data_IF_288256397392
#
_entry.id   IF_288256397392
#
_cell.length_a   1.000
_cell.length_b   1.000
_cell.length_c   1.000
_cell.angle_alpha   90.00
_cell.angle_beta   90.00
_cell.angle_gamma   90.00
#
_symmetry.space_group_name_H-M   'P 1'
#
loop_
_entity.id
_entity.type
_entity.pdbx_description
1 polymer ?
#
# COMPACT_ATOMS: atom_id res chain seq x y z
N UNK A 1 -5.33 -13.71 -17.83
CA UNK A 1 -5.05 -14.70 -17.03
C UNK A 1 -4.03 -15.14 -17.59
N UNK A 2 -2.82 -14.69 -16.01
CA UNK A 2 -1.43 -14.59 -15.75
C UNK A 2 -1.53 -16.56 -16.40
N UNK A 3 -0.65 -17.30 -17.14
CA UNK A 3 0.16 -18.55 -17.01
C UNK A 3 0.39 -18.47 -15.67
N UNK A 4 -0.14 -19.81 -15.23
CA UNK A 4 0.97 -20.44 -13.87
C UNK A 4 2.22 -20.24 -13.39
N UNK A 5 2.75 -20.70 -14.86
CA UNK A 5 4.28 -20.26 -14.96
C UNK A 5 5.04 -19.27 -15.05
N UNK A 6 4.33 -18.17 -14.57
CA UNK A 6 4.53 -16.82 -14.60
C UNK A 6 4.67 -16.29 -12.80
N UNK A 7 3.73 -16.81 -12.04
CA UNK A 7 3.23 -17.07 -10.98
C UNK A 7 4.77 -17.54 -10.20
N UNK A 8 5.41 -16.45 -9.60
CA UNK A 8 6.30 -16.48 -8.66
C UNK A 8 6.05 -17.23 -6.91
N UNK A 9 5.92 -18.19 -6.61
CA UNK A 9 6.31 -18.64 -5.02
C UNK A 9 7.49 -17.79 -4.75
N UNK A 10 7.09 -17.78 -3.68
CA UNK A 10 8.42 -17.65 -2.40
C UNK A 10 10.03 -19.09 -2.81
N UNK A 11 9.32 -19.72 -2.86
CA UNK A 11 10.12 -20.75 -3.57
C UNK A 11 10.59 -20.50 -4.83
N UNK A 12 10.41 -20.39 -5.98
CA UNK A 12 11.06 -19.92 -7.31
C UNK A 12 11.82 -18.75 -7.60
N UNK A 13 11.84 -17.76 -6.03
CA UNK A 13 12.95 -16.64 -6.13
C UNK A 13 14.11 -17.64 -6.28
N UNK A 14 14.62 -18.85 -5.71
CA UNK A 14 15.65 -19.44 -5.72
C UNK A 14 16.19 -19.91 -7.26
N UNK A 15 15.23 -19.81 -7.97
CA UNK A 15 15.70 -20.15 -9.26
C UNK A 15 16.62 -19.52 -10.29
N UNK A 16 17.75 -19.80 -10.74
CA UNK A 16 18.67 -19.36 -11.71
C UNK A 16 18.51 -18.36 -12.52
N UNK A 17 17.32 -17.69 -12.14
CA UNK A 17 17.35 -16.29 -13.45
C UNK A 17 18.20 -15.24 -13.30
N UNK A 18 18.59 -14.68 -14.10
CA UNK A 18 19.68 -13.87 -14.45
C UNK A 18 18.73 -12.62 -14.12
N UNK A 19 19.33 -11.81 -12.99
CA UNK A 19 19.12 -10.42 -12.15
C UNK A 19 18.20 -9.88 -13.46
N UNK A 20 18.15 -9.26 -14.28
CA UNK A 20 17.29 -8.38 -15.08
C UNK A 20 15.52 -9.40 -15.71
N UNK A 21 16.11 -10.48 -15.35
CA UNK A 21 14.85 -11.23 -15.47
C UNK A 21 13.91 -11.81 -14.22
N UNK A 22 14.66 -11.98 -13.11
CA UNK A 22 14.18 -11.43 -11.85
C UNK A 22 13.39 -10.27 -11.44
N UNK A 23 14.16 -9.06 -11.65
CA UNK A 23 13.55 -7.82 -11.79
C UNK A 23 12.08 -7.89 -12.02
N UNK A 24 12.45 -8.05 -13.27
CA UNK A 24 10.95 -7.88 -14.22
C UNK A 24 10.11 -8.98 -14.44
N UNK A 25 10.31 -10.60 -13.62
CA UNK A 25 9.06 -11.25 -13.32
C UNK A 25 8.27 -10.80 -11.63
N UNK A 26 9.54 -10.28 -11.19
CA UNK A 26 9.03 -9.67 -9.89
C UNK A 26 8.22 -8.69 -9.70
N UNK A 27 8.19 -7.73 -10.54
CA UNK A 27 7.90 -6.67 -10.89
C UNK A 27 6.52 -6.90 -11.61
N UNK A 28 6.32 -7.92 -12.78
CA UNK A 28 4.97 -8.47 -13.41
C UNK A 28 4.14 -9.09 -12.67
N UNK A 29 4.63 -9.82 -11.23
CA UNK A 29 3.98 -10.42 -10.43
C UNK A 29 3.39 -9.59 -9.81
N UNK A 30 3.91 -8.38 -9.08
CA UNK A 30 3.28 -7.61 -7.55
C UNK A 30 2.77 -6.59 -8.73
N UNK A 31 2.47 -6.34 -9.39
CA UNK A 31 1.94 -5.06 -10.22
C UNK A 31 0.33 -5.91 -10.83
N UNK A 32 0.59 -6.94 -11.25
CA UNK A 32 -0.74 -7.73 -11.29
C UNK A 32 -1.44 -7.96 -10.24
N UNK A 33 -0.66 -8.51 -9.32
CA UNK A 33 -2.07 -8.63 -8.16
C UNK A 33 -2.22 -7.16 -7.49
N UNK A 34 -1.58 -6.09 -7.49
CA UNK A 34 -2.04 -4.97 -7.07
C UNK A 34 -2.82 -4.12 -8.04
N UNK A 35 -2.86 -4.93 -9.45
CA UNK A 35 -3.90 -4.46 -10.66
C UNK A 35 -5.41 -5.09 -10.17
N UNK A 36 -5.37 -6.08 -9.79
CA UNK A 36 -6.49 -6.77 -9.42
C UNK A 36 -7.25 -6.46 -7.56
N UNK A 37 -5.89 -6.11 -7.02
CA UNK A 37 -6.29 -5.52 -5.83
C UNK A 37 -7.14 -3.82 -6.11
N UNK A 38 -7.03 -2.92 -6.77
CA UNK A 38 -7.46 -2.09 -7.18
C UNK A 38 -8.69 -1.85 -7.88
N UNK A 39 -8.55 -2.83 -8.59
CA UNK A 39 -10.08 -3.11 -9.67
C UNK A 39 -10.71 -3.72 -8.48
N UNK A 40 -10.79 -4.28 -7.42
CA UNK A 40 -11.72 -4.69 -6.55
C UNK A 40 -11.99 -3.49 -5.51
N UNK A 41 -10.98 -2.67 -5.18
CA UNK A 41 -11.34 -1.32 -3.99
C UNK A 41 -12.65 -0.94 -3.46
N UNK A 42 -13.45 -0.99 -5.03
CA UNK A 42 -14.92 -0.51 -4.76
C UNK A 42 -15.42 -1.44 -4.34
N UNK A 43 -15.92 -2.43 -4.09
CA UNK A 43 -16.86 -4.09 -3.40
C UNK A 43 -15.68 -3.74 -2.27
N UNK A 44 -14.40 -3.52 -1.53
CA UNK A 44 -13.82 -3.42 -0.84
C UNK A 44 -14.44 -2.80 0.29
N UNK A 45 -14.55 -1.38 -0.31
CA UNK A 45 -15.00 -0.13 0.11
C UNK A 45 -16.82 -0.35 0.82
N UNK A 46 -17.83 -1.79 -0.21
CA UNK A 46 -19.10 -1.94 0.22
C UNK A 46 -19.04 -2.10 1.58
N UNK A 47 -17.72 -3.34 2.14
CA UNK A 47 -17.42 -4.01 3.38
C UNK A 47 -17.43 -2.98 4.95
N UNK A 48 -17.25 -2.09 4.10
CA UNK A 48 -17.09 -0.57 5.62
C UNK A 48 -18.74 -0.31 5.43
N UNK A 49 -19.60 -0.45 4.70
CA UNK A 49 -21.11 0.36 4.71
C UNK A 49 -22.12 -0.74 4.82
N UNK A 50 -22.02 -1.84 4.00
CA UNK A 50 -22.93 -2.47 4.12
C UNK A 50 -23.00 -3.61 5.31
N UNK A 51 -24.30 -3.54 6.06
CA UNK A 51 -24.94 -4.05 6.99
C UNK A 51 -25.32 -5.70 6.48
N UNK A 52 -25.36 -6.15 7.55
CA UNK A 52 -25.95 -7.83 7.07
C UNK A 52 -27.32 -7.61 6.65
N UNK A 53 -28.22 -6.53 7.60
CA UNK A 53 -29.51 -6.69 7.11
C UNK A 53 -29.73 -5.76 5.84
N UNK A 54 -28.66 -5.52 5.27
CA UNK A 54 -29.52 -4.39 4.22
C UNK A 54 -30.34 -5.28 3.22
N UNK A 55 -31.26 -5.16 2.23
CA UNK A 55 -31.76 -5.70 1.52
C UNK A 55 -31.26 -6.00 -0.12
N UNK A 56 -30.36 -4.98 -0.05
CA UNK A 56 -29.01 -4.94 -1.43
C UNK A 56 -28.16 -6.06 -1.42
N UNK A 57 -27.94 -6.41 0.08
CA UNK A 57 -26.93 -8.23 0.08
C UNK A 57 -27.92 -9.33 -0.35
N UNK A 58 -28.64 -9.38 -1.78
CA UNK A 58 -28.17 -10.41 -2.19
C UNK A 58 -27.44 -11.37 -1.96
N UNK A 59 -27.78 -12.88 -1.95
CA UNK A 59 -27.29 -13.79 -2.02
C UNK A 59 -25.93 -13.61 -3.14
N UNK A 60 -26.21 -13.03 -4.00
CA UNK A 60 -25.33 -13.00 -5.14
C UNK A 60 -24.22 -11.85 -5.34
N UNK A 61 -24.62 -10.74 -4.86
CA UNK A 61 -24.24 -10.12 -4.07
C UNK A 61 -23.22 -9.79 -3.31
N UNK A 62 -23.14 -10.52 -2.14
CA UNK A 62 -22.54 -10.91 -1.19
C UNK A 62 -21.87 -12.19 -1.77
N UNK A 63 -21.67 -12.87 -2.93
CA UNK A 63 -20.84 -13.88 -3.35
C UNK A 63 -19.58 -13.26 -4.22
N UNK A 64 -20.03 -12.14 -4.86
CA UNK A 64 -19.44 -11.21 -5.51
C UNK A 64 -18.48 -10.62 -4.68
N UNK A 65 -19.09 -9.67 -2.98
CA UNK A 65 -18.03 -9.02 -2.59
C UNK A 65 -17.34 -10.03 -1.83
N UNK A 66 -17.50 -10.81 -1.06
CA UNK A 66 -16.91 -11.84 -0.21
C UNK A 66 -15.85 -12.59 -1.36
N UNK A 67 -16.09 -12.81 -2.87
CA UNK A 67 -14.25 -13.55 -3.62
C UNK A 67 -13.49 -11.64 -3.78
N UNK A 68 -14.55 -10.82 -4.35
CA UNK A 68 -13.49 -9.66 -4.18
C UNK A 68 -12.51 -9.32 -2.79
N UNK A 69 -13.19 -9.62 -1.79
CA UNK A 69 -12.98 -8.84 -0.28
C UNK A 69 -11.28 -10.62 -0.15
N UNK A 70 -11.40 -11.53 -0.83
CA UNK A 70 -10.70 -12.95 -0.78
C UNK A 70 -9.49 -12.60 -1.16
N UNK A 71 -10.19 -12.61 -2.14
CA UNK A 71 -9.21 -12.13 -3.75
C UNK A 71 -8.10 -11.08 -3.57
N UNK A 72 -8.31 -9.88 -2.83
CA UNK A 72 -7.49 -8.89 -2.23
C UNK A 72 -7.09 -9.34 -1.22
N UNK A 73 -7.48 -9.13 -0.44
CA UNK A 73 -6.77 -9.84 1.01
C UNK A 73 -5.29 -10.76 0.92
N UNK A 74 -5.67 -11.85 -0.38
CA UNK A 74 -4.80 -12.79 -0.23
C UNK A 74 -3.68 -12.27 -0.94
N UNK A 75 -3.93 -11.41 -2.21
CA UNK A 75 -2.92 -10.64 -3.29
C UNK A 75 -2.47 -9.99 -2.54
N UNK A 76 -2.48 -9.15 -1.55
CA UNK A 76 -2.14 -8.03 -0.88
C UNK A 76 -1.28 -8.74 0.48
N UNK A 77 -1.62 -10.11 1.16
CA UNK A 77 -0.52 -11.06 1.72
C UNK A 77 0.44 -11.41 0.36
N UNK A 78 -0.35 -12.03 -0.37
CA UNK A 78 1.00 -12.23 -1.77
C UNK A 78 2.34 -11.56 -1.86
N UNK A 79 1.61 -10.23 -2.06
CA UNK A 79 2.43 -9.18 -2.14
C UNK A 79 3.48 -9.07 -1.05
N UNK A 80 2.99 -8.88 0.07
CA UNK A 80 3.96 -9.06 1.83
C UNK A 80 4.84 -10.45 1.88
N UNK A 81 4.22 -10.75 1.30
CA UNK A 81 5.41 -12.38 1.61
C UNK A 81 6.47 -12.05 0.93
N UNK A 82 6.17 -12.13 -0.93
CA UNK A 82 7.78 -11.98 -1.90
C UNK A 82 8.23 -10.56 -1.28
N UNK A 83 7.41 -9.48 -0.43
CA UNK A 83 8.21 -8.36 -0.13
C UNK A 83 9.28 -8.39 1.05
N UNK A 84 8.88 -9.29 2.00
CA UNK A 84 8.98 -9.83 3.41
C UNK A 84 11.00 -10.77 2.46
N UNK A 85 10.18 -11.66 1.69
CA UNK A 85 11.62 -12.51 1.14
C UNK A 85 12.37 -11.85 0.42
N UNK A 86 12.47 -10.20 0.03
CA UNK A 86 12.84 -9.21 -0.27
C UNK A 86 14.29 -8.83 0.49
N UNK A 87 13.38 -8.33 1.55
CA UNK A 87 13.89 -7.48 2.70
C UNK A 87 15.06 -8.50 3.27
N UNK A 88 14.58 -9.83 3.34
CA UNK A 88 15.37 -10.66 4.16
C UNK A 88 16.96 -11.24 3.25
N UNK A 89 16.84 -10.78 2.21
CA UNK A 89 17.91 -10.95 1.09
C UNK A 89 18.66 -9.50 1.29
N UNK A 90 17.99 -8.84 1.41
CA UNK A 90 18.94 -7.25 1.51
C UNK A 90 20.27 -6.99 2.61
N UNK A 91 21.12 -6.41 1.94
CA UNK A 91 22.28 -6.19 3.00
C UNK A 91 21.89 -5.66 4.35
N UNK A 92 21.21 -4.72 4.47
CA UNK A 92 21.01 -3.41 5.40
C UNK A 92 21.46 -4.08 6.83
N UNK A 93 21.45 -5.38 6.70
CA UNK A 93 21.41 -5.77 8.33
C UNK A 93 22.54 -5.72 8.62
N UNK A 94 22.77 -4.75 10.02
CA UNK A 94 24.53 -4.54 10.40
C UNK A 94 24.62 -5.62 10.89
N UNK A 95 25.42 -6.24 10.85
CA UNK A 95 26.26 -7.62 11.00
C UNK A 95 25.88 -8.80 10.38
N UNK A 96 25.71 -8.55 8.73
CA UNK A 96 25.88 -9.73 7.64
C UNK A 96 27.07 -9.51 7.24
N UNK A 97 28.26 -10.35 8.61
CA UNK A 97 29.40 -10.57 8.37
C UNK A 97 29.72 -11.84 6.99
N UNK A 98 30.83 -11.50 6.31
CA UNK A 98 30.50 -12.24 4.77
C UNK A 98 30.51 -13.89 5.04
N UNK A 99 29.87 -14.80 5.82
CA UNK A 99 29.24 -16.06 5.95
C UNK A 99 28.41 -16.45 5.20
N UNK A 100 28.08 -16.49 4.35
CA UNK A 100 27.60 -17.80 3.72
C UNK A 100 27.50 -18.13 2.21
N UNK A 101 27.83 -19.14 1.77
CA UNK A 101 28.03 -19.34 0.65
C UNK A 101 26.80 -19.64 -0.19
N UNK A 102 26.73 -18.94 -2.01
CA UNK A 102 25.75 -18.81 -2.86
C UNK A 102 24.55 -18.12 -2.70
N UNK A 103 24.07 -17.70 -1.44
CA UNK A 103 22.94 -16.52 -1.65
C UNK A 103 23.27 -15.05 -1.99
N UNK A 104 22.59 -15.04 -3.41
CA UNK A 104 23.35 -13.63 -4.19
C UNK A 104 22.22 -12.75 -3.77
N UNK A 105 22.94 -11.53 -2.54
CA UNK A 105 22.22 -10.60 -1.59
C UNK A 105 21.87 -9.43 -2.87
N UNK A 106 20.86 -9.16 -2.27
CA UNK A 106 20.48 -7.73 -2.57
C UNK A 106 21.09 -6.05 -2.46
N UNK A 107 21.38 -5.63 -3.66
CA UNK A 107 22.48 -4.58 -3.31
C UNK A 107 21.69 -3.24 -3.18
N UNK A 108 21.37 -2.15 -2.88
CA UNK A 108 21.10 -0.91 -3.18
C UNK A 108 20.60 -0.72 -4.58
N UNK A 109 21.59 -1.04 -5.38
CA UNK A 109 21.31 -0.68 -6.81
C UNK A 109 20.08 -2.15 -7.76
N UNK A 110 19.71 -2.86 -6.97
CA UNK A 110 18.15 -3.52 -7.39
C UNK A 110 17.91 -2.59 -6.79
N UNK A 111 17.45 -1.98 -5.64
CA UNK A 111 16.20 -1.74 -5.29
C UNK A 111 15.95 0.10 -6.00
N UNK A 112 16.67 0.52 -7.10
CA UNK A 112 16.95 1.14 -7.85
C UNK A 112 16.28 1.11 -9.13
N UNK A 113 16.81 -0.14 -9.51
CA UNK A 113 16.11 -1.20 -10.45
C UNK A 113 14.86 -1.60 -10.98
N UNK A 114 13.93 -1.96 -9.51
CA UNK A 114 12.93 -2.37 -8.84
C UNK A 114 12.19 -1.16 -8.48
N UNK A 115 12.31 0.36 -8.10
CA UNK A 115 12.00 1.04 -7.82
C UNK A 115 10.54 0.99 -7.95
N UNK A 116 9.40 0.82 -9.16
CA UNK A 116 8.36 0.61 -9.01
C UNK A 116 7.42 -0.20 -8.46
N UNK A 117 8.46 -1.53 -7.64
CA UNK A 117 7.70 -2.20 -6.62
C UNK A 117 6.92 -1.09 -5.17
N UNK A 118 6.87 -0.12 -5.15
CA UNK A 118 6.32 0.60 -4.31
C UNK A 118 4.55 0.94 -4.82
N UNK A 119 4.28 1.18 -5.77
CA UNK A 119 3.24 1.32 -6.13
C UNK A 119 2.15 0.11 -5.87
N UNK A 120 3.07 -1.36 -5.71
CA UNK A 120 2.47 -2.47 -5.40
C UNK A 120 2.35 -2.84 -4.04
N UNK A 121 3.50 -2.44 -3.15
CA UNK A 121 3.75 -2.35 -2.13
C UNK A 121 2.32 -1.03 -1.19
N UNK A 122 2.27 -0.32 -1.67
CA UNK A 122 1.87 0.99 -1.56
C UNK A 122 -0.13 0.32 -1.59
N UNK A 123 -0.28 -0.52 -2.64
CA UNK A 123 -1.62 -0.80 -2.95
C UNK A 123 -2.02 -1.79 -1.99
N UNK A 124 -0.77 -3.23 -1.60
CA UNK A 124 -0.97 -3.97 -0.83
C UNK A 124 -1.41 -3.39 1.09
N UNK A 125 -0.67 -2.33 1.11
CA UNK A 125 -0.70 -1.97 2.50
C UNK A 125 -2.46 -1.47 2.68
N UNK A 126 -2.82 -0.47 1.33
CA UNK A 126 -4.14 -0.09 1.57
C UNK A 126 -4.90 -0.88 1.61
N UNK A 127 -5.23 -2.14 0.91
CA UNK A 127 -6.02 -3.53 1.21
C UNK A 127 -6.03 -4.35 2.58
N UNK A 128 -4.93 -4.15 3.01
CA UNK A 128 -4.37 -4.76 4.30
C UNK A 128 -4.91 -3.78 5.69
N UNK A 129 -4.61 -2.77 5.20
CA UNK A 129 -5.15 -1.46 6.35
C UNK A 129 -6.69 -1.44 6.56
N UNK A 130 -7.38 -1.05 5.33
CA UNK A 130 -8.60 -0.98 4.84
C UNK A 130 -8.96 -2.52 5.65
N UNK A 131 -9.03 -3.06 5.50
CA UNK A 131 -9.39 -4.83 5.96
C UNK A 131 -9.53 -4.41 7.13
N UNK A 132 -8.46 -4.48 7.86
CA UNK A 132 -7.85 -4.54 9.68
C UNK A 132 -8.64 -3.42 10.02
N UNK A 133 -8.89 -2.19 9.72
CA UNK A 133 -9.57 -0.96 10.11
C UNK A 133 -10.93 -0.29 9.74
N UNK A 134 -11.35 -0.51 8.54
CA UNK A 134 -11.94 0.20 7.85
C UNK A 134 -13.42 -0.89 7.92
N UNK A 135 -13.27 -2.42 7.36
CA UNK A 135 -14.20 -3.63 7.23
C UNK A 135 -15.28 -3.63 8.43
N UNK A 136 -16.71 -3.62 8.42
CA UNK A 136 -17.46 -4.18 9.54
C UNK A 136 -16.80 -5.71 10.25
N UNK A 137 -17.17 -5.99 11.09
CA UNK A 137 -16.67 -7.10 11.99
C UNK A 137 -17.45 -8.34 11.37
N UNK A 138 -18.53 -8.24 10.97
CA UNK A 138 -19.03 -9.32 10.42
C UNK A 138 -18.17 -9.74 9.10
N UNK A 139 -17.76 -9.31 8.26
CA UNK A 139 -16.69 -9.65 7.15
C UNK A 139 -15.92 -10.34 7.72
N UNK A 140 -15.05 -9.75 9.11
CA UNK A 140 -14.35 -10.80 9.03
C UNK A 140 -14.55 -11.87 9.54
N UNK A 141 -15.57 -12.06 10.55
CA UNK A 141 -15.88 -13.70 10.68
C UNK A 141 -16.25 -14.48 9.64
N UNK A 142 -16.54 -14.09 8.56
CA UNK A 142 -17.18 -14.82 7.22
C UNK A 142 -15.59 -14.83 6.65
N UNK A 143 -14.47 -13.89 6.68
CA UNK A 143 -13.40 -14.43 5.96
C UNK A 143 -12.61 -15.25 6.64
N UNK A 144 -12.62 -15.35 8.48
CA UNK A 144 -11.99 -15.75 9.06
C UNK A 144 -12.83 -17.16 9.46
N UNK A 145 -13.63 -18.18 9.10
CA UNK A 145 -14.24 -19.03 8.83
C UNK A 145 -13.48 -19.99 9.91
N UNK A 146 -12.19 -20.34 10.02
CA UNK A 146 -12.08 -21.08 11.74
C UNK A 146 -11.08 -20.46 12.95
N UNK A 147 -12.09 -18.78 13.40
CA UNK A 147 -11.90 -18.41 14.24
C UNK A 147 -10.58 -18.26 14.73
N UNK A 148 -9.78 -18.18 13.57
CA UNK A 148 -8.18 -17.56 13.33
C UNK A 148 -7.67 -15.91 13.48
N UNK A 149 -9.08 -15.42 13.91
CA UNK A 149 -9.46 -13.66 13.45
C UNK A 149 -7.60 -13.20 14.23
N UNK A 150 -6.97 -13.45 15.46
CA UNK A 150 -6.21 -12.95 16.31
C UNK A 150 -5.37 -13.21 15.63
N UNK A 151 -4.90 -14.37 14.86
CA UNK A 151 -3.77 -15.26 14.16
C UNK A 151 -3.55 -14.00 13.13
N UNK A 152 -4.78 -14.03 12.36
CA UNK A 152 -4.61 -12.82 10.63
C UNK A 152 -4.69 -11.50 11.24
N UNK A 153 -5.10 -10.98 11.96
CA UNK A 153 -4.72 -9.90 12.48
C UNK A 153 -3.56 -9.69 12.89
N UNK A 154 -2.79 -10.23 13.73
CA UNK A 154 -1.31 -10.60 13.98
C UNK A 154 -0.67 -10.55 12.74
N UNK A 155 -0.34 -11.35 11.71
CA UNK A 155 0.10 -11.72 10.69
C UNK A 155 -0.36 -10.31 9.54
N UNK A 156 -1.28 -9.70 9.16
CA UNK A 156 -1.86 -8.54 8.96
C UNK A 156 -1.04 -7.53 9.71
N UNK A 157 -0.62 -6.72 10.81
CA UNK A 157 0.18 -6.11 11.26
C UNK A 157 1.68 -6.40 11.21
N UNK A 158 1.87 -7.30 11.23
CA UNK A 158 3.25 -7.58 10.75
C UNK A 158 4.00 -7.41 9.26
N UNK A 159 2.95 -7.73 8.50
CA UNK A 159 3.26 -7.47 7.02
C UNK A 159 2.89 -5.92 6.84
N UNK A 160 2.05 -5.32 7.30
CA UNK A 160 2.16 -3.79 7.52
C UNK A 160 3.50 -3.20 7.72
N UNK A 161 3.84 -3.52 8.70
CA UNK A 161 5.18 -3.07 9.39
C UNK A 161 6.15 -3.18 8.75
N UNK A 162 6.52 -4.35 7.71
CA UNK A 162 7.50 -5.28 6.80
C UNK A 162 7.16 -4.34 5.41
N UNK A 163 5.89 -3.72 4.97
CA UNK A 163 5.53 -3.15 3.98
C UNK A 163 6.22 -1.56 3.79
N UNK A 164 5.78 -1.28 5.21
CA UNK A 164 6.81 0.03 5.57
C UNK A 164 7.89 0.37 5.21
N UNK A 165 8.62 -0.65 6.18
CA UNK A 165 10.04 -0.99 6.01
C UNK A 165 10.59 -1.06 4.55
N UNK A 166 10.30 -1.51 3.46
CA UNK A 166 10.96 -1.65 2.22
C UNK A 166 10.26 -0.68 1.80
N UNK A 167 9.04 0.98 1.87
CA UNK A 167 8.85 1.82 1.59
C UNK A 167 9.94 2.92 1.98
N UNK A 168 10.21 3.07 3.47
CA UNK A 168 11.63 3.49 3.87
C UNK A 168 12.77 2.92 3.32
N UNK A 169 12.85 2.27 3.17
CA UNK A 169 14.14 1.47 2.16
C UNK A 169 14.33 2.21 0.70
N UNK A 170 13.23 2.00 0.31
CA UNK A 170 13.67 2.61 -1.49
C UNK A 170 13.28 4.28 -0.99
N UNK A 171 12.63 4.90 0.17
CA UNK A 171 13.08 6.11 0.46
C UNK A 171 14.58 6.60 0.50
N UNK A 172 14.90 6.24 1.32
CA UNK A 172 16.43 6.38 1.72
C UNK A 172 17.24 5.98 0.24
N UNK A 173 16.77 4.85 -0.20
CA UNK A 173 17.98 4.22 -1.89
C UNK A 173 18.16 5.38 -2.67
N UNK A 174 16.70 6.10 -2.80
CA UNK A 174 16.05 7.25 -3.52
C UNK A 174 16.89 8.55 -3.61
N UNK A 175 16.85 8.48 -2.51
CA UNK A 175 17.55 9.81 -1.71
C UNK A 175 19.28 10.20 -1.81
N UNK A 176 19.60 9.04 -2.18
CA UNK A 176 21.02 8.50 -2.01
C UNK A 176 21.72 8.73 -0.24
N UNK A 177 20.82 8.43 0.41
CA UNK A 177 20.53 8.58 2.08
C UNK A 177 21.32 7.32 2.71
N UNK A 178 22.36 7.26 3.55
CA UNK A 178 22.64 5.79 4.39
C UNK A 178 20.86 6.07 4.72
N UNK A 179 20.93 4.25 4.84
CA UNK A 179 19.44 3.53 5.29
C UNK A 179 19.88 3.96 7.01
N UNK A 180 21.00 3.51 7.54
CA UNK A 180 21.00 3.16 8.43
C UNK A 180 21.00 4.87 9.40
N UNK A 181 20.81 6.32 8.91
CA UNK A 181 21.35 7.30 9.25
C UNK A 181 19.55 7.45 10.22
N UNK A 182 19.78 8.00 11.35
CA UNK A 182 18.41 8.40 12.00
C UNK A 182 17.88 9.42 11.38
N UNK A 183 18.50 10.48 11.01
CA UNK A 183 17.70 11.29 10.02
C UNK A 183 17.10 10.90 8.87
N UNK A 184 15.87 11.28 9.09
CA UNK A 184 14.99 11.59 7.63
C UNK A 184 15.66 12.03 6.36
N UNK A 185 15.55 10.96 5.75
CA UNK A 185 16.12 11.26 4.41
C UNK A 185 15.31 12.65 3.17
N UNK A 186 16.37 13.39 2.64
CA UNK A 186 15.27 14.21 1.93
C UNK A 186 14.10 13.88 0.72
N UNK A 187 13.25 14.35 1.17
CA UNK A 187 11.83 14.15 0.75
C UNK A 187 11.84 14.07 -0.79
N UNK A 188 11.32 13.12 -1.21
CA UNK A 188 11.33 12.27 -2.49
C UNK A 188 9.77 12.39 -3.21
N UNK A 189 9.80 11.40 -4.33
CA UNK A 189 8.52 11.15 -4.56
C UNK A 189 8.09 9.71 -3.80
N UNK A 190 8.18 9.38 -3.05
CA UNK A 190 7.89 8.12 -2.10
C UNK A 190 7.37 8.62 -0.70
N UNK A 191 8.11 9.56 -0.54
CA UNK A 191 7.81 10.24 0.93
C UNK A 191 6.18 10.56 1.50
N UNK A 192 5.26 10.84 0.40
CA UNK A 192 3.90 10.70 0.79
C UNK A 192 3.69 9.41 0.81
N UNK A 193 3.75 8.37 0.50
CA UNK A 193 3.55 6.60 0.40
C UNK A 193 4.43 6.39 1.97
N UNK A 194 5.44 6.24 2.01
CA UNK A 194 5.73 6.19 3.00
C UNK A 194 5.30 6.91 4.09
N UNK A 195 4.84 8.05 4.52
CA UNK A 195 4.23 8.96 5.47
C UNK A 195 2.56 8.36 5.43
N UNK A 196 2.18 8.07 4.73
CA UNK A 196 0.39 7.22 4.75
C UNK A 196 0.90 5.79 5.17
N UNK A 197 1.54 5.23 4.82
CA UNK A 197 1.38 3.86 5.44
C UNK A 197 1.85 3.92 7.06
N UNK A 198 3.33 4.60 7.45
CA UNK A 198 3.36 4.76 8.82
C UNK A 198 2.44 5.40 9.73
N UNK A 199 0.97 6.03 8.69
CA UNK A 199 0.04 6.39 9.69
C UNK A 199 -0.79 5.02 9.74
N UNK A 200 -1.23 4.00 8.82
CA UNK A 200 -1.99 3.33 8.35
C UNK A 200 -0.91 2.03 9.66
N UNK A 201 0.07 2.13 9.76
CA UNK A 201 0.66 1.34 10.96
C UNK A 201 0.87 1.61 12.12
N UNK A 202 1.13 3.01 12.31
CA UNK A 202 0.00 3.47 13.94
C UNK A 202 -1.34 2.47 13.81
N UNK A 203 -2.02 3.64 13.03
CA UNK A 203 -3.92 2.97 13.55
C UNK A 203 -4.15 1.55 13.89
N UNK A 204 -3.40 0.43 12.72
CA UNK A 204 -3.68 -1.10 12.83
C UNK A 204 -3.16 -1.27 14.57
N UNK A 205 -2.11 -0.47 14.91
CA UNK A 205 -1.67 -0.91 16.39
C UNK A 205 -2.17 -0.12 17.16
N UNK A 206 -3.50 1.13 17.37
CA UNK A 206 -3.88 1.30 18.08
C UNK A 206 -5.41 0.45 18.13
N UNK A 207 -5.66 0.32 19.76
CA UNK A 207 -7.11 -0.35 20.04
C UNK A 207 -8.23 0.36 19.06
N UNK A 208 -9.03 -0.46 18.99
CA UNK A 208 -9.91 0.26 18.23
C UNK A 208 -10.81 1.46 19.12
N UNK A 209 -10.44 2.70 18.55
CA UNK A 209 -10.90 3.82 19.32
C UNK A 209 -12.47 4.12 18.92
N UNK A 210 -13.54 3.70 19.89
CA UNK A 210 -14.82 3.59 19.48
C UNK A 210 -15.35 5.36 19.26
N UNK A 211 -14.53 6.23 19.55
CA UNK A 211 -14.61 7.73 19.09
C UNK A 211 -13.59 8.10 18.21
N UNK A 212 -13.78 8.33 17.18
CA UNK A 212 -13.71 8.90 15.88
C UNK A 212 -12.86 10.40 16.43
N UNK A 213 -11.39 10.04 16.05
CA UNK A 213 -10.67 10.97 16.56
C UNK A 213 -11.19 12.46 15.75
N UNK A 214 -11.05 13.47 16.57
CA UNK A 214 -11.20 14.72 15.79
C UNK A 214 -10.42 15.62 15.76
N UNK A 215 -9.96 15.70 14.72
CA UNK A 215 -8.23 16.40 14.19
C UNK A 215 -8.71 17.19 12.67
N UNK A 216 -8.14 18.20 12.94
CA UNK A 216 -8.25 19.34 11.07
C UNK A 216 -7.47 18.07 10.49
N UNK A 217 -7.62 18.26 9.23
CA UNK A 217 -6.80 16.89 8.61
C UNK A 217 -5.45 17.41 7.78
N UNK A 218 -4.71 16.77 7.55
CA UNK A 218 -2.97 17.04 6.83
C UNK A 218 -4.14 16.62 4.97
N UNK A 219 -3.70 17.35 4.47
CA UNK A 219 -3.82 17.54 2.91
C UNK A 219 -2.46 17.01 2.30
N UNK A 220 -2.66 15.55 1.84
CA UNK A 220 -1.22 15.06 0.73
C UNK A 220 -1.83 16.34 -0.24
N UNK A 221 -1.05 17.07 -0.61
CA UNK A 221 -1.02 18.27 -1.94
C UNK A 221 0.47 18.40 -2.84
N UNK A 222 0.66 17.67 -3.67
CA UNK A 222 1.86 18.00 -4.47
C UNK A 222 2.21 18.65 -5.15
N UNK A 223 3.09 19.43 -5.09
CA UNK A 223 3.48 21.01 -5.23
C UNK A 223 4.59 20.72 -6.41
N UNK A 224 4.41 20.22 -7.75
CA UNK A 224 5.25 19.68 -9.03
C UNK A 224 6.25 21.12 -8.96
N UNK A 225 7.63 21.65 -8.66
CA UNK A 225 8.80 22.43 -9.26
C UNK A 225 8.88 22.00 -10.55
N UNK A 226 8.49 22.87 -11.20
CA UNK A 226 8.97 22.87 -12.65
C UNK A 226 10.41 22.82 -12.79
N UNK A 227 11.44 21.86 -12.90
CA UNK A 227 12.70 22.22 -13.78
C UNK A 227 12.78 23.19 -14.64
N UNK A 228 13.29 24.52 -14.34
CA UNK A 228 13.81 25.44 -15.11
C UNK A 228 13.11 26.87 -14.97
N UNK A 229 12.44 27.05 -13.92
CA UNK A 229 11.90 28.38 -12.90
C UNK A 229 13.55 28.91 -12.08
N UNK A 230 14.61 28.88 -13.01
CA UNK A 230 15.31 29.66 -12.61
C UNK A 230 15.52 31.49 -12.72
N UNK A 231 15.28 31.99 -11.42
CA UNK A 231 15.54 33.01 -10.89
C UNK A 231 15.61 34.36 -12.19
N UNK A 232 14.45 34.35 -13.19
CA UNK A 232 13.99 35.48 -13.39
C UNK A 232 12.95 36.39 -12.23
N UNK A 233 13.75 37.53 -11.97
CA UNK A 233 13.11 38.32 -11.25
C UNK A 233 11.49 39.08 -11.52
N UNK A 234 10.78 38.56 -12.39
CA UNK A 234 9.46 38.83 -12.84
C UNK A 234 8.59 38.53 -11.84
N UNK A 235 8.19 39.42 -11.08
CA UNK A 235 7.25 39.35 -9.49
C UNK A 235 5.88 38.10 -9.89
N UNK A 236 5.46 38.25 -11.32
CA UNK A 236 3.85 38.32 -11.64
C UNK A 236 3.67 36.34 -12.34
N UNK A 237 4.14 35.62 -12.21
CA UNK A 237 3.81 34.22 -12.15
C UNK A 237 4.42 33.34 -11.72
N UNK A 238 4.44 32.89 -9.84
CA UNK A 238 4.42 31.76 -9.79
C UNK A 238 3.05 31.05 -9.65
N UNK A 239 3.02 30.86 -10.37
CA UNK A 239 1.77 30.05 -10.91
C UNK A 239 2.09 28.21 -10.53
N UNK A 240 2.10 27.90 -9.60
CA UNK A 240 2.54 26.54 -8.91
C UNK A 240 1.62 25.98 -9.50
N UNK A 241 2.37 25.09 -10.47
CA UNK A 241 1.34 24.55 -10.67
C UNK A 241 1.18 23.11 -10.35
N UNK A 242 0.27 22.75 -9.42
CA UNK A 242 -0.62 21.62 -8.52
C UNK A 242 -1.06 21.01 -9.49
N UNK A 243 0.57 19.94 -9.69
CA UNK A 243 -0.20 18.50 -10.21
C UNK A 243 -0.97 18.08 -9.48
N UNK A 244 -1.88 17.09 -9.65
CA UNK A 244 -2.39 16.08 -8.86
C UNK A 244 -0.72 15.12 -8.65
N UNK A 245 -1.29 14.50 -7.50
CA UNK A 245 -0.11 13.53 -7.02
C UNK A 245 -0.62 11.94 -7.57
N UNK A 246 0.65 11.85 -8.04
CA UNK A 246 -0.03 10.29 -9.08
C UNK A 246 -0.80 9.61 -8.32
N UNK A 247 -2.30 9.39 -8.61
CA UNK A 247 -3.63 9.85 -7.98
C UNK A 247 -4.08 8.09 -7.59
N UNK A 248 -3.61 7.43 -7.15
CA UNK A 248 -4.00 6.40 -6.65
C UNK A 248 -5.40 6.63 -5.76
N UNK A 249 -6.13 5.96 -7.42
CA UNK A 249 -7.58 6.40 -7.28
C UNK A 249 -8.09 5.61 -5.85
N UNK A 250 -7.29 4.94 -5.30
CA UNK A 250 -7.99 4.16 -4.33
C UNK A 250 -7.51 4.38 -2.69
N UNK A 251 -7.54 6.06 -2.39
CA UNK A 251 -7.74 6.84 -1.26
C UNK A 251 -8.68 8.00 -1.40
N UNK A 252 -9.83 7.77 -2.49
CA UNK A 252 -10.14 8.56 -2.92
C UNK A 252 -11.56 8.64 -1.81
N UNK A 253 -11.57 9.56 -1.22
CA UNK A 253 -12.46 10.17 0.25
C UNK A 253 -12.47 9.52 2.02
N UNK A 254 -11.34 8.80 1.88
CA UNK A 254 -10.66 8.19 3.08
C UNK A 254 -9.82 8.74 3.70
N UNK A 255 -9.40 8.68 4.88
CA UNK A 255 -8.27 9.54 5.69
C UNK A 255 -7.75 8.56 6.87
N UNK A 256 -6.60 8.71 6.49
CA UNK A 256 -5.65 7.74 7.21
C UNK A 256 -4.81 8.34 8.10
N UNK A 257 -5.41 7.87 9.43
CA UNK A 257 -4.54 8.15 10.52
C UNK A 257 -5.60 9.64 11.25
N UNK A 258 -6.53 10.04 10.92
CA UNK A 258 -7.04 10.89 10.55
C UNK A 258 -6.59 12.39 10.35
N UNK A 259 -5.40 12.39 10.06
CA UNK A 259 -4.98 13.12 9.50
C UNK A 259 -4.76 13.19 7.76
N UNK A 260 -3.94 11.99 6.86
CA UNK A 260 -3.95 12.51 5.62
C UNK A 260 -4.74 11.93 4.90
N UNK A 261 -4.93 12.81 3.67
CA UNK A 261 -6.17 12.88 2.89
C UNK A 261 -5.70 13.11 1.82
N UNK A 262 -5.82 12.48 0.60
CA UNK A 262 -5.73 12.34 -0.41
C UNK A 262 -6.93 13.19 -1.32
N UNK A 263 -6.42 14.46 -2.40
CA UNK A 263 -7.54 15.32 -3.03
C UNK A 263 -7.69 14.79 -4.17
N UNK A 264 -8.95 14.77 -4.90
CA UNK A 264 -9.14 15.05 -6.10
C UNK A 264 -9.87 15.70 -6.62
N UNK A 265 -10.33 16.06 -7.39
CA UNK A 265 -11.64 17.21 -7.53
C UNK A 265 -13.00 16.58 -7.73
N UNK A 266 -12.94 15.23 -7.77
CA UNK A 266 -14.12 14.65 -7.70
C UNK A 266 -14.55 13.47 -6.07
N UNK A 267 -13.25 14.17 -5.09
CA UNK A 267 -12.96 13.58 -4.22
C UNK A 267 -14.17 14.25 -3.46
N UNK A 268 -14.95 15.67 -3.45
CA UNK A 268 -16.09 15.86 -2.53
C UNK A 268 -17.32 15.09 -3.38
N UNK A 269 -17.43 14.46 -4.47
CA UNK A 269 -18.71 14.06 -4.72
C UNK A 269 -18.18 12.53 -4.24
N UNK A 270 -17.42 12.34 -4.16
CA UNK A 270 -17.20 10.31 -3.38
C UNK A 270 -17.31 10.78 -1.88
N UNK A 271 -16.95 11.62 -1.27
CA UNK A 271 -17.32 11.62 0.14
C UNK A 271 -18.84 11.68 0.40
N UNK A 272 -19.53 12.84 -0.71
CA UNK A 272 -21.05 12.79 -0.49
C UNK A 272 -21.93 11.44 -0.43
N UNK A 273 -21.28 10.69 -1.58
CA UNK A 273 -21.67 9.54 -1.88
C UNK A 273 -21.89 8.82 -0.31
N UNK A 274 -20.55 8.54 -0.51
CA UNK A 274 -20.15 7.13 1.24
C UNK A 274 -20.75 8.05 2.16
N UNK A 275 -21.20 9.29 2.67
CA UNK A 275 -21.44 9.93 4.01
C UNK A 275 -22.98 9.41 4.11
N UNK A 276 -23.80 9.98 2.35
CA UNK A 276 -24.94 10.07 2.09
C UNK A 276 -25.40 8.62 1.11
N UNK A 277 -25.01 7.49 1.26
CA UNK A 277 -25.35 6.75 1.13
C UNK A 277 -26.69 6.75 0.59
N UNK A 278 -27.39 6.54 -1.02
CA UNK A 278 -29.09 6.58 -0.92
C UNK A 278 -29.78 5.94 0.11
N UNK A 279 -30.42 6.44 0.56
CA UNK A 279 -31.59 5.51 1.76
C UNK A 279 -32.79 5.09 0.93
N UNK A 280 -32.88 3.70 0.17
CA UNK A 280 -33.77 3.57 -0.14
C UNK A 280 -34.42 2.03 0.65
#
# INVERSE_FOLDING_TARGET
MIPKSFLMSTSNFEAHLRHCERAGLMNLNMFSKAAVCCLNRPLLYLTAHLRLTSNLLTPENMNTILSALNTSVSFALDIADLNQALLDRTQFHEGAIEIHGDKVLVTPAFWKEVVHIFFSLFEAACVLWFFSCRSLPYWWTVYCLDGKEDFIRTNIKAKLAEIHRSLRLLEAVLSNADVNQIERPKQNMITPMVNCVEGMVIEINEPPNIKGANVESVTLEMEVLAIGATNSSSPDLSHSVKQDPWVFMGLLGEQVNGHLRWRSPTEGRWRKFWNNPPIN
#
